data_IF_356060804686
#
_entry.id   IF_356060804686
#
_cell.length_a   1.000
_cell.length_b   1.000
_cell.length_c   1.000
_cell.angle_alpha   90.00
_cell.angle_beta   90.00
_cell.angle_gamma   90.00
#
_symmetry.space_group_name_H-M   'P 1'
#
loop_
_entity.id
_entity.type
_entity.pdbx_description
1 polymer ?
#
# COMPACT_ATOMS: atom_id res chain seq x y z
N UNK A 1 -42.64 -52.42 -0.79
CA UNK A 1 -42.34 -51.89 -1.95
C UNK A 1 -41.13 -51.07 -1.19
N UNK A 2 -39.65 -51.18 -1.06
CA UNK A 2 -38.42 -50.54 -0.41
C UNK A 2 -38.67 -48.91 -1.44
N UNK A 3 -38.99 -47.66 -0.49
CA UNK A 3 -38.06 -46.25 -1.59
C UNK A 3 -36.98 -46.31 -0.54
N UNK A 4 -36.02 -46.35 -1.65
CA UNK A 4 -34.83 -46.06 -0.90
C UNK A 4 -34.25 -44.59 -1.37
N UNK A 5 -34.54 -44.14 -0.27
CA UNK A 5 -33.86 -42.06 -0.16
C UNK A 5 -32.89 -42.09 0.09
N UNK A 6 -31.74 -41.70 -0.77
CA UNK A 6 -30.25 -41.50 -0.52
C UNK A 6 -29.71 -40.24 0.12
N UNK A 7 -29.97 -40.02 1.16
CA UNK A 7 -29.26 -39.26 2.13
C UNK A 7 -27.86 -38.76 1.35
N UNK A 8 -27.73 -37.77 0.62
CA UNK A 8 -26.25 -37.19 0.69
C UNK A 8 -25.92 -35.83 0.73
N UNK A 9 -25.06 -36.46 2.40
CA UNK A 9 -24.14 -35.71 3.16
C UNK A 9 -23.44 -34.93 2.69
N UNK A 10 -23.41 -33.78 2.12
CA UNK A 10 -22.17 -33.30 1.54
C UNK A 10 -21.40 -32.53 2.57
N UNK A 11 -21.25 -33.58 3.36
CA UNK A 11 -19.87 -32.15 4.65
C UNK A 11 -18.75 -31.74 4.02
N UNK A 12 -19.17 -30.42 3.09
CA UNK A 12 -18.12 -29.09 3.17
C UNK A 12 -17.29 -28.98 4.50
N UNK A 13 -16.47 -30.01 5.51
CA UNK A 13 -16.00 -29.39 6.28
C UNK A 13 -14.50 -28.85 5.55
N UNK A 14 -14.08 -28.04 6.07
CA UNK A 14 -12.87 -27.06 5.78
C UNK A 14 -11.46 -27.20 4.44
N UNK A 15 -11.90 -26.37 4.16
CA UNK A 15 -10.50 -25.74 3.60
C UNK A 15 -10.69 -23.93 3.88
N UNK A 16 -10.35 -23.24 4.39
CA UNK A 16 -8.59 -23.28 5.22
C UNK A 16 -8.00 -21.85 4.48
N UNK A 17 -8.05 -21.20 5.48
CA UNK A 17 -7.56 -19.42 4.77
C UNK A 17 -8.41 -18.76 2.81
N UNK A 18 -9.02 -17.64 3.50
CA UNK A 18 -9.32 -16.79 2.77
C UNK A 18 -7.71 -15.64 2.72
N UNK A 19 -6.92 -16.02 2.11
CA UNK A 19 -5.67 -15.31 1.98
C UNK A 19 -6.60 -13.78 2.52
N UNK A 20 -6.12 -12.54 3.48
CA UNK A 20 -6.92 -11.35 3.34
C UNK A 20 -6.71 -10.48 2.32
N UNK A 21 -8.09 -10.54 1.33
CA UNK A 21 -7.79 -10.16 0.40
C UNK A 21 -7.51 -8.61 0.81
N UNK A 22 -6.39 -7.70 0.67
CA UNK A 22 -5.96 -6.30 0.84
C UNK A 22 -5.88 -5.87 -0.67
N UNK A 23 -7.33 -5.69 -1.34
CA UNK A 23 -7.96 -4.96 -2.33
C UNK A 23 -7.28 -3.59 -2.37
N UNK A 24 -6.12 -3.46 -2.77
CA UNK A 24 -5.13 -2.22 -3.17
C UNK A 24 -5.67 -2.67 -4.65
N UNK A 25 -6.50 -2.39 -5.11
CA UNK A 25 -6.65 -2.60 -6.67
C UNK A 25 -5.33 -1.90 -7.14
N UNK A 26 -4.23 -2.31 -7.70
CA UNK A 26 -2.92 -1.78 -8.67
C UNK A 26 -3.57 -1.31 -9.73
N UNK A 27 -2.97 -0.14 -10.45
CA UNK A 27 -3.57 0.59 -11.44
C UNK A 27 -2.98 -0.06 -12.37
N UNK A 28 -3.35 -1.01 -13.59
CA UNK A 28 -2.66 -1.34 -14.49
C UNK A 28 -2.71 -0.20 -15.63
N UNK A 29 -1.84 0.47 -15.83
CA UNK A 29 -1.20 1.50 -16.57
C UNK A 29 -1.19 0.39 -18.28
N UNK A 30 -0.82 -0.33 -18.48
CA UNK A 30 -0.68 -1.09 -19.83
C UNK A 30 -2.61 -0.95 -20.26
N UNK A 31 -3.24 -0.79 -19.87
CA UNK A 31 -4.56 -1.04 -20.34
C UNK A 31 -4.98 0.45 -21.05
N UNK A 32 -4.26 1.64 -21.08
CA UNK A 32 -4.70 3.02 -21.31
C UNK A 32 -4.10 2.82 -22.96
N UNK A 33 -4.64 3.41 -23.51
CA UNK A 33 -3.52 3.77 -25.05
C UNK A 33 -2.65 4.47 -25.26
N UNK A 34 -1.65 3.54 -25.75
CA UNK A 34 -0.17 4.85 -25.95
C UNK A 34 0.39 5.49 -27.27
N UNK A 35 0.80 5.99 -27.40
CA UNK A 35 1.75 6.51 -28.15
C UNK A 35 3.02 6.91 -28.29
N UNK A 36 4.10 6.97 -28.85
CA UNK A 36 5.41 7.54 -29.21
C UNK A 36 5.43 8.95 -29.56
N UNK A 37 6.20 9.51 -28.64
CA UNK A 37 6.67 10.83 -29.17
C UNK A 37 7.72 11.27 -30.40
N UNK A 38 7.76 12.29 -30.95
CA UNK A 38 9.08 12.26 -31.70
C UNK A 38 10.54 12.46 -31.30
N UNK A 39 10.64 11.88 -29.92
CA UNK A 39 11.38 11.78 -29.27
C UNK A 39 12.00 10.35 -28.36
N UNK A 40 10.63 9.36 -29.24
CA UNK A 40 10.60 8.06 -29.10
C UNK A 40 10.08 8.07 -27.31
N UNK A 41 9.81 8.49 -26.71
CA UNK A 41 9.09 8.62 -25.25
C UNK A 41 7.69 7.81 -25.35
N UNK A 42 7.52 7.01 -24.75
CA UNK A 42 5.92 6.66 -24.34
C UNK A 42 5.06 7.84 -24.00
N UNK A 43 4.22 8.29 -24.50
CA UNK A 43 2.93 8.80 -24.12
C UNK A 43 1.58 8.40 -23.92
N UNK A 44 0.78 8.44 -22.60
CA UNK A 44 -0.85 7.69 -22.79
C UNK A 44 -1.31 9.06 -23.02
N UNK A 45 -2.34 8.34 -24.04
CA UNK A 45 -3.81 8.93 -24.63
C UNK A 45 -4.75 9.01 -23.24
N UNK A 46 -5.16 10.27 -22.49
CA UNK A 46 -6.20 9.79 -21.67
C UNK A 46 -7.36 10.18 -22.12
N UNK A 47 -8.20 9.43 -22.03
CA UNK A 47 -10.05 10.17 -22.28
C UNK A 47 -10.37 11.17 -21.37
N UNK A 48 -11.02 11.89 -21.35
CA UNK A 48 -11.76 12.50 -20.84
C UNK A 48 -12.69 12.04 -19.60
N UNK A 49 -12.25 11.56 -18.58
CA UNK A 49 -12.51 10.71 -17.50
C UNK A 49 -12.11 11.14 -16.55
N UNK A 50 -13.60 11.85 -15.95
CA UNK A 50 -13.39 12.98 -14.35
C UNK A 50 -13.91 11.73 -13.25
N UNK A 51 -12.84 10.82 -13.24
CA UNK A 51 -12.82 9.62 -11.92
C UNK A 51 -11.61 10.08 -10.69
N UNK A 52 -11.47 11.01 -10.22
CA UNK A 52 -10.12 11.17 -9.68
C UNK A 52 -9.83 10.09 -8.36
N UNK A 53 -8.65 9.81 -8.41
CA UNK A 53 -8.15 9.07 -7.74
C UNK A 53 -6.41 9.71 -6.85
N UNK A 54 -6.68 8.93 -5.72
CA UNK A 54 -5.56 9.83 -4.24
C UNK A 54 -4.29 8.79 -4.58
N UNK A 55 -3.38 9.74 -4.86
CA UNK A 55 -2.00 8.69 -5.13
C UNK A 55 -1.68 8.64 -3.99
N UNK A 56 -0.52 7.84 -3.89
CA UNK A 56 0.71 7.63 -2.41
C UNK A 56 1.26 8.68 -2.10
N UNK A 57 1.26 9.83 -3.08
CA UNK A 57 1.96 10.93 -3.09
C UNK A 57 1.15 11.92 -2.07
N UNK A 58 0.20 11.73 -2.14
CA UNK A 58 -1.45 12.77 -1.30
C UNK A 58 -1.60 13.29 -2.44
N UNK A 59 -1.56 13.41 -3.56
CA UNK A 59 -2.31 14.20 -4.76
C UNK A 59 -3.21 13.88 -5.46
N UNK A 60 -4.27 14.34 -5.39
CA UNK A 60 -5.20 14.30 -6.66
C UNK A 60 -5.02 14.00 -7.86
N UNK A 61 -5.02 12.85 -8.33
CA UNK A 61 -4.69 12.84 -10.03
C UNK A 61 -6.26 12.59 -10.32
N UNK A 62 -7.00 13.34 -12.23
CA UNK A 62 -8.06 13.51 -12.73
C UNK A 62 -8.68 11.88 -13.05
N UNK A 63 -7.71 11.12 -13.34
CA UNK A 63 -7.87 10.03 -13.59
C UNK A 63 -6.59 8.80 -13.12
N UNK A 64 -7.24 7.94 -13.19
CA UNK A 64 -5.97 6.83 -13.28
C UNK A 64 -5.28 6.70 -14.43
N UNK A 65 -5.69 7.15 -15.64
CA UNK A 65 -4.76 7.58 -16.86
C UNK A 65 -4.18 8.37 -16.54
N UNK A 66 -4.13 9.48 -15.20
CA UNK A 66 -3.63 10.77 -15.70
C UNK A 66 -2.47 10.47 -14.88
N UNK A 67 -3.10 9.83 -13.61
CA UNK A 67 -1.86 9.18 -12.43
C UNK A 67 -0.40 8.62 -13.24
N UNK A 68 -0.86 7.48 -14.12
CA UNK A 68 0.03 6.60 -15.13
C UNK A 68 1.10 7.55 -15.84
N UNK A 69 0.12 8.25 -16.61
CA UNK A 69 0.62 9.57 -17.61
C UNK A 69 1.76 10.39 -16.70
N UNK A 70 1.38 10.75 -15.62
CA UNK A 70 2.34 11.40 -14.93
C UNK A 70 3.50 10.80 -14.17
N UNK A 71 2.93 9.53 -13.95
CA UNK A 71 4.25 8.38 -13.69
C UNK A 71 5.51 8.19 -15.01
N UNK A 72 5.10 8.34 -16.20
CA UNK A 72 5.57 8.12 -17.80
C UNK A 72 6.59 9.05 -17.41
N UNK A 73 5.75 10.04 -17.63
CA UNK A 73 6.33 11.78 -17.93
C UNK A 73 7.79 12.27 -16.78
N UNK A 74 7.20 11.89 -15.82
CA UNK A 74 8.04 12.32 -14.72
C UNK A 74 9.10 11.04 -13.87
N UNK A 75 9.24 9.78 -14.67
CA UNK A 75 10.01 8.79 -13.84
C UNK A 75 9.05 8.57 -12.36
N UNK A 76 8.11 9.05 -12.37
CA UNK A 76 7.36 8.44 -10.60
C UNK A 76 7.02 7.03 -10.56
N UNK A 77 6.80 6.72 -9.68
CA UNK A 77 5.87 5.46 -9.74
C UNK A 77 5.26 5.64 -8.25
N UNK A 78 3.72 6.12 -8.45
CA UNK A 78 2.78 7.18 -7.89
C UNK A 78 1.86 5.77 -7.96
N UNK A 79 1.41 5.04 -6.90
CA UNK A 79 0.73 4.05 -6.92
C UNK A 79 -0.94 4.58 -6.38
N UNK A 80 -1.96 4.46 -6.64
CA UNK A 80 -3.34 4.64 -6.00
C UNK A 80 -3.36 4.02 -4.83
N UNK A 81 -4.05 5.31 -3.52
CA UNK A 81 -4.11 4.86 -2.36
C UNK A 81 -5.75 4.46 -2.63
N UNK A 82 -6.17 5.37 -2.82
CA UNK A 82 -7.78 5.24 -3.01
C UNK A 82 -8.76 5.72 -4.03
N UNK A 83 -9.81 5.35 -4.28
CA UNK A 83 -10.62 5.38 -5.55
C UNK A 83 -11.74 6.61 -5.33
N UNK A 84 -10.97 7.77 -4.66
CA UNK A 84 -11.44 9.21 -4.43
C UNK A 84 -10.57 9.98 -4.75
N UNK A 85 -10.63 11.49 -4.75
CA UNK A 85 -9.90 12.70 -4.36
C UNK A 85 -9.54 12.64 -2.91
N UNK A 86 -7.99 12.88 -2.75
CA UNK A 86 -7.46 13.15 -1.36
C UNK A 86 -8.18 13.65 -0.97
N UNK A 87 -8.66 13.40 0.48
CA UNK A 87 -9.71 13.99 1.32
C UNK A 87 -8.49 15.06 2.17
N UNK A 88 -9.08 16.43 2.10
CA UNK A 88 -8.59 17.55 3.46
C UNK A 88 -8.42 16.98 4.69
N UNK A 89 -7.69 17.19 5.42
CA UNK A 89 -8.09 16.50 6.96
C UNK A 89 -9.50 17.16 7.33
N UNK A 90 -10.13 16.38 7.82
CA UNK A 90 -11.43 17.00 8.72
C UNK A 90 -11.32 16.68 10.29
N UNK A 91 -11.00 17.92 10.85
CA UNK A 91 -11.20 17.47 12.03
C UNK A 91 -12.44 16.29 12.90
N UNK A 92 -12.02 15.60 13.74
CA UNK A 92 -12.80 14.73 13.93
C UNK A 92 -14.29 15.60 15.24
N UNK A 93 -15.59 15.74 14.76
CA UNK A 93 -16.46 16.00 15.85
C UNK A 93 -16.57 14.57 16.76
N UNK A 94 -15.69 14.49 18.13
CA UNK A 94 -16.08 13.39 18.85
C UNK A 94 -17.01 13.48 20.12
N UNK A 95 -17.67 14.94 19.33
CA UNK A 95 -19.04 15.00 20.71
C UNK A 95 -20.02 14.17 19.81
N UNK A 96 -20.60 13.17 18.82
CA UNK A 96 -21.27 12.42 18.78
C UNK A 96 -21.06 11.38 19.32
N UNK A 97 -19.89 11.08 19.76
CA UNK A 97 -19.75 9.51 20.81
C UNK A 97 -20.01 9.81 21.88
N UNK A 98 -20.88 8.34 22.09
CA UNK A 98 -21.43 8.30 23.44
C UNK A 98 -20.34 8.51 24.61
N UNK A 99 -20.29 9.34 25.67
CA UNK A 99 -18.94 9.39 26.73
C UNK A 99 -19.48 8.83 28.29
N UNK A 100 -18.35 9.08 28.99
CA UNK A 100 -18.44 9.06 30.38
C UNK A 100 -17.23 9.70 30.90
N UNK A 101 -17.44 9.75 32.35
CA UNK A 101 -16.36 10.24 32.78
C UNK A 101 -16.09 9.46 34.41
N UNK A 102 -14.60 9.02 34.14
CA UNK A 102 -14.42 8.34 35.44
C UNK A 102 -14.27 8.61 36.59
N UNK A 103 -13.75 8.73 37.75
CA UNK A 103 -13.89 8.82 39.06
C UNK A 103 -12.89 10.18 39.57
N UNK A 104 -11.79 9.83 38.32
CA UNK A 104 -10.52 10.91 38.32
C UNK A 104 -11.02 11.67 37.57
N UNK A 105 -12.04 12.08 37.03
CA UNK A 105 -12.59 13.32 36.05
C UNK A 105 -12.24 12.64 34.36
N UNK A 106 -11.14 11.84 34.44
CA UNK A 106 -10.95 11.71 32.92
C UNK A 106 -12.32 10.87 31.62
N UNK A 107 -12.66 11.91 30.73
CA UNK A 107 -13.51 11.48 29.70
C UNK A 107 -13.06 9.98 29.33
N UNK A 108 -14.01 8.71 28.88
CA UNK A 108 -13.91 7.95 27.85
C UNK A 108 -14.84 8.05 26.77
N UNK A 109 -14.71 7.70 26.13
CA UNK A 109 -15.01 7.60 24.62
C UNK A 109 -16.06 5.97 24.34
N UNK A 110 -17.35 5.62 24.61
CA UNK A 110 -17.86 4.52 24.41
C UNK A 110 -18.03 4.07 22.81
N UNK A 111 -17.54 3.19 22.47
CA UNK A 111 -17.07 2.53 21.39
C UNK A 111 -17.86 1.54 20.70
N UNK A 112 -18.69 1.26 20.29
CA UNK A 112 -19.08 0.17 19.25
C UNK A 112 -18.23 -1.04 18.88
N UNK A 113 -18.31 -1.96 18.53
CA UNK A 113 -17.48 -3.31 18.29
C UNK A 113 -17.57 -2.90 16.82
N UNK A 114 -18.18 -2.16 15.71
CA UNK A 114 -18.25 -2.09 14.58
C UNK A 114 -16.89 -1.69 13.58
N UNK A 115 -16.85 -2.73 12.78
CA UNK A 115 -15.56 -2.74 12.16
C UNK A 115 -15.55 -1.75 10.81
N UNK A 116 -15.40 -0.18 10.74
CA UNK A 116 -15.47 0.47 9.85
C UNK A 116 -14.09 1.49 9.51
N UNK A 117 -13.16 0.74 9.14
CA UNK A 117 -12.09 1.68 9.31
C UNK A 117 -11.51 2.53 8.57
N UNK A 118 -10.83 3.43 9.45
CA UNK A 118 -10.15 4.54 8.64
C UNK A 118 -9.03 5.01 8.75
N UNK A 119 -8.62 5.44 7.90
CA UNK A 119 -6.90 6.51 8.14
C UNK A 119 -7.27 8.03 8.56
N UNK A 120 -6.23 7.72 9.83
CA UNK A 120 -5.70 9.19 10.12
C UNK A 120 -4.79 9.93 9.73
N UNK A 121 -4.97 11.43 9.95
CA UNK A 121 -3.60 12.42 9.76
C UNK A 121 -2.20 11.75 10.17
N UNK A 122 -2.02 11.29 10.98
CA UNK A 122 -1.32 10.20 11.80
C UNK A 122 -0.73 9.14 11.19
N UNK A 123 -1.06 8.73 9.73
CA UNK A 123 -0.89 7.71 9.00
C UNK A 123 -1.46 5.82 9.62
N UNK A 124 -2.45 6.19 11.04
CA UNK A 124 -3.12 5.04 11.66
C UNK A 124 -3.85 4.71 11.12
N UNK A 125 -4.26 3.11 10.78
CA UNK A 125 -5.80 2.41 10.51
C UNK A 125 -6.43 2.56 12.11
N UNK A 126 -7.20 2.98 12.20
CA UNK A 126 -7.92 2.85 13.34
C UNK A 126 -9.21 2.08 12.92
N UNK A 127 -9.94 1.34 13.82
CA UNK A 127 -11.24 0.36 13.61
C UNK A 127 -12.50 0.93 13.19
N UNK A 128 -12.47 2.40 13.66
CA UNK A 128 -13.77 3.05 13.16
C UNK A 128 -13.25 4.66 13.61
N UNK A 129 -14.26 5.59 13.14
CA UNK A 129 -14.25 6.59 13.79
C UNK A 129 -14.40 7.03 14.96
N UNK A 130 -15.10 6.44 15.68
CA UNK A 130 -15.27 6.57 17.17
C UNK A 130 -14.18 6.18 18.08
N UNK A 131 -13.04 5.17 18.20
CA UNK A 131 -12.02 4.63 18.44
C UNK A 131 -10.71 5.51 17.92
N UNK A 132 -10.92 6.27 16.92
CA UNK A 132 -9.99 7.17 16.27
C UNK A 132 -10.52 8.70 17.23
N UNK A 133 -11.22 8.93 18.04
CA UNK A 133 -12.11 9.66 18.72
C UNK A 133 -11.37 9.64 20.30
N UNK A 134 -11.84 7.97 20.53
CA UNK A 134 -11.42 7.52 21.72
C UNK A 134 -9.67 7.66 21.99
N UNK A 135 -8.86 7.14 21.11
CA UNK A 135 -7.52 7.99 20.90
C UNK A 135 -6.99 9.17 21.64
N UNK A 136 -7.86 10.07 20.39
CA UNK A 136 -7.34 11.53 20.64
C UNK A 136 -7.91 12.04 22.06
N UNK A 137 -9.00 11.28 22.86
CA UNK A 137 -9.52 11.68 24.20
C UNK A 137 -7.83 11.32 25.11
N UNK A 138 -7.62 9.73 24.94
CA UNK A 138 -7.15 9.16 25.93
C UNK A 138 -5.58 10.06 25.70
N UNK A 139 -5.03 10.18 24.58
CA UNK A 139 -3.72 10.66 24.21
C UNK A 139 -3.90 12.14 24.36
N UNK A 140 -4.85 12.74 24.33
CA UNK A 140 -4.54 14.30 23.94
C UNK A 140 -4.41 14.60 23.01
N UNK A 141 -4.41 13.89 21.35
CA UNK A 141 -3.99 14.00 20.42
C UNK A 141 -5.16 14.85 19.50
N UNK A 142 -5.15 15.05 18.50
CA UNK A 142 -6.06 15.92 17.25
C UNK A 142 -5.84 14.99 16.48
N UNK A 143 -6.08 14.02 15.81
CA UNK A 143 -5.91 13.24 14.88
C UNK A 143 -7.07 13.27 14.29
N UNK A 144 -6.74 13.95 12.84
CA UNK A 144 -8.38 13.93 11.87
C UNK A 144 -8.38 12.78 11.10
N UNK A 145 -9.40 12.57 10.30
CA UNK A 145 -9.87 11.64 9.20
C UNK A 145 -9.17 12.31 7.96
N UNK A 146 -7.95 11.29 6.86
CA UNK A 146 -7.11 11.41 6.23
C UNK A 146 -8.70 11.00 5.02
N UNK A 147 -8.99 9.70 5.15
CA UNK A 147 -9.71 8.96 4.23
C UNK A 147 -10.53 7.42 4.91
N UNK A 148 -11.66 7.51 4.30
CA UNK A 148 -12.40 6.23 4.99
C UNK A 148 -11.70 4.43 4.35
N UNK A 149 -11.94 3.83 5.17
CA UNK A 149 -11.06 2.79 4.63
C UNK A 149 -9.48 2.80 5.66
N UNK A 150 -9.02 1.71 5.59
CA UNK A 150 -7.67 1.55 6.45
C UNK A 150 -6.37 2.24 5.95
N UNK A 151 -5.36 2.88 6.54
CA UNK A 151 -4.49 3.06 5.91
C UNK A 151 -3.69 2.61 5.27
N UNK A 152 -3.59 2.65 3.67
CA UNK A 152 -1.86 1.93 2.85
C UNK A 152 -0.87 1.35 3.76
N UNK A 153 -0.86 0.75 4.26
CA UNK A 153 0.41 -0.06 4.30
C UNK A 153 1.33 -0.24 3.32
N UNK A 154 2.02 0.96 3.35
CA UNK A 154 3.25 0.74 2.71
C UNK A 154 3.65 -0.73 2.88
N UNK A 155 3.66 -1.32 1.73
CA UNK A 155 4.85 -3.03 1.83
C UNK A 155 6.04 -2.04 2.59
N UNK A 156 5.94 -1.80 4.04
CA UNK A 156 7.17 -0.74 4.19
C UNK A 156 8.46 -1.72 4.01
N UNK A 157 9.13 -1.00 3.00
CA UNK A 157 9.93 -1.23 2.11
C UNK A 157 11.01 -2.16 2.93
N UNK A 158 11.05 -3.39 2.10
CA UNK A 158 11.23 -4.62 2.93
C UNK A 158 12.64 -4.31 2.74
N UNK A 159 13.81 -4.02 3.89
CA UNK A 159 15.17 -3.94 3.86
C UNK A 159 15.49 -5.78 3.55
N UNK A 160 15.93 -5.92 1.94
CA UNK A 160 15.91 -7.18 2.55
C UNK A 160 17.46 -7.38 2.09
N UNK A 161 18.00 -8.33 3.23
CA UNK A 161 19.64 -8.49 3.60
C UNK A 161 20.03 -9.42 2.29
N UNK A 162 20.94 -8.86 1.83
CA UNK A 162 22.10 -9.63 0.75
C UNK A 162 23.12 -10.06 1.47
N UNK A 163 23.50 -9.86 2.47
CA UNK A 163 24.89 -10.15 3.32
C UNK A 163 25.54 -11.24 2.60
N UNK A 164 24.53 -13.05 2.51
CA UNK A 164 25.27 -13.70 2.05
C UNK A 164 25.30 -14.10 0.79
N UNK A 165 25.11 -13.44 0.10
CA UNK A 165 25.00 -13.39 -1.44
C UNK A 165 26.62 -13.21 -2.38
N UNK A 166 26.89 -13.36 -3.45
CA UNK A 166 26.09 -14.15 -4.65
C UNK A 166 26.10 -15.43 -4.07
N UNK A 167 24.94 -16.65 -4.59
CA UNK A 167 24.61 -18.05 -4.40
C UNK A 167 24.32 -18.71 -5.73
N UNK A 168 25.51 -19.27 -5.77
CA UNK A 168 25.28 -19.92 -7.62
C UNK A 168 24.23 -20.47 -8.20
N UNK A 169 23.49 -20.70 -6.90
CA UNK A 169 22.24 -21.25 -7.40
C UNK A 169 20.72 -20.79 -6.61
N UNK A 170 19.64 -20.56 -7.09
CA UNK A 170 18.33 -20.04 -6.71
C UNK A 170 17.49 -21.32 -6.71
N UNK A 171 16.20 -21.12 -5.72
CA UNK A 171 15.48 -21.72 -5.98
C UNK A 171 14.45 -21.48 -7.29
N UNK A 172 13.15 -21.99 -7.40
CA UNK A 172 12.37 -21.44 -8.72
C UNK A 172 11.18 -21.37 -7.61
N UNK A 173 11.24 -20.94 -6.55
CA UNK A 173 9.83 -19.86 -5.17
C UNK A 173 9.61 -18.87 -6.28
N UNK A 174 8.39 -18.98 -6.56
CA UNK A 174 7.80 -16.93 -6.87
C UNK A 174 7.81 -16.32 -6.09
N UNK A 175 8.25 -15.50 -5.44
CA UNK A 175 7.96 -14.58 -4.42
C UNK A 175 8.59 -13.39 -5.00
N UNK A 176 8.58 -12.51 -5.72
CA UNK A 176 8.69 -11.31 -6.62
C UNK A 176 8.93 -10.15 -5.51
N UNK A 177 10.03 -9.34 -5.73
CA UNK A 177 10.48 -8.47 -5.33
C UNK A 177 10.49 -7.50 -6.51
N UNK A 178 10.27 -5.91 -6.38
CA UNK A 178 10.29 -5.10 -6.89
C UNK A 178 11.81 -4.36 -6.57
N UNK A 179 12.93 -3.91 -7.22
CA UNK A 179 14.04 -3.62 -6.88
C UNK A 179 14.34 -2.47 -7.49
N UNK A 180 15.36 -1.18 -6.93
CA UNK A 180 15.27 0.36 -7.73
C UNK A 180 15.93 0.28 -9.02
N UNK A 181 15.75 -0.67 -9.83
CA UNK A 181 16.19 -0.10 -11.69
C UNK A 181 14.92 -0.78 -12.23
N UNK A 182 13.25 -0.83 -11.58
CA UNK A 182 12.49 -1.27 -12.31
C UNK A 182 12.16 -2.51 -12.77
N UNK A 183 12.97 -3.22 -11.85
CA UNK A 183 12.65 -4.66 -11.86
C UNK A 183 12.37 -5.73 -11.36
N UNK A 184 11.16 -6.43 -11.51
CA UNK A 184 10.75 -7.80 -11.12
C UNK A 184 11.52 -8.59 -10.76
N UNK A 185 12.00 -8.98 -9.29
CA UNK A 185 12.86 -10.29 -8.97
C UNK A 185 12.16 -11.36 -9.09
N UNK A 186 12.10 -12.51 -9.69
CA UNK A 186 11.41 -13.57 -9.36
C UNK A 186 11.59 -14.13 -7.63
N UNK A 187 12.60 -13.73 -7.04
CA UNK A 187 12.94 -14.01 -5.71
C UNK A 187 13.80 -13.20 -4.89
N UNK A 188 13.93 -13.47 -3.34
CA UNK A 188 15.34 -13.23 -3.26
C UNK A 188 16.58 -13.05 -3.40
N UNK A 189 16.50 -14.72 -4.01
CA UNK A 189 18.23 -15.14 -4.76
C UNK A 189 18.12 -14.31 -6.40
N UNK A 190 16.75 -14.23 -6.79
CA UNK A 190 17.42 -13.38 -8.04
C UNK A 190 17.29 -12.07 -7.80
N UNK A 191 17.02 -11.18 -6.96
CA UNK A 191 17.10 -9.68 -6.73
C UNK A 191 18.60 -9.82 -5.86
N UNK A 192 18.89 -10.15 -5.01
CA UNK A 192 20.28 -10.42 -3.75
C UNK A 192 21.47 -10.87 -5.23
N UNK A 193 21.46 -11.52 -6.10
CA UNK A 193 22.19 -11.98 -6.75
C UNK A 193 22.78 -10.86 -7.86
N UNK A 194 21.44 -10.46 -8.45
CA UNK A 194 21.80 -8.99 -8.77
C UNK A 194 22.25 -7.27 -8.78
N UNK A 195 21.55 -7.29 -7.62
CA UNK A 195 22.19 -6.57 -6.78
C UNK A 195 23.92 -6.43 -6.12
N UNK A 196 24.35 -7.58 -5.97
CA UNK A 196 26.30 -8.24 -5.93
C UNK A 196 26.89 -7.80 -7.08
N UNK A 197 26.08 -8.55 -7.85
CA UNK A 197 27.05 -8.51 -9.41
C UNK A 197 27.04 -7.24 -9.84
N UNK A 198 25.99 -6.10 -9.91
CA UNK A 198 25.75 -4.38 -10.12
C UNK A 198 27.17 -3.56 -10.13
N UNK A 199 28.00 -3.96 -8.79
CA UNK A 199 28.56 -3.13 -8.08
C UNK A 199 30.13 -3.86 -8.35
N UNK A 200 30.96 -2.97 -9.52
CA UNK A 200 32.53 -1.62 -8.73
C UNK A 200 31.80 -0.56 -9.28
N UNK A 201 31.45 -0.11 -10.22
CA UNK A 201 31.96 1.33 -11.76
C UNK A 201 30.74 2.02 -11.34
N UNK A 202 29.92 2.58 -10.37
CA UNK A 202 28.86 3.32 -10.52
C UNK A 202 29.01 3.97 -9.28
N UNK A 203 30.45 4.33 -8.30
CA UNK A 203 30.22 5.02 -7.03
C UNK A 203 30.99 6.70 -7.49
N UNK A 204 30.62 7.29 -8.48
CA UNK A 204 31.52 8.91 -8.52
C UNK A 204 30.76 10.12 -8.40
N UNK A 205 29.40 9.78 -7.08
CA UNK A 205 28.53 10.89 -6.67
C UNK A 205 27.75 10.50 -5.95
N UNK A 206 28.10 9.67 -4.71
CA UNK A 206 27.58 9.89 -3.70
C UNK A 206 28.52 9.26 -2.04
N UNK A 207 29.34 10.44 -1.57
CA UNK A 207 30.04 10.71 -0.61
C UNK A 207 28.92 10.25 0.90
N UNK A 208 28.71 8.64 1.44
CA UNK A 208 28.60 8.86 2.71
C UNK A 208 29.16 7.62 3.45
N UNK A 209 29.37 7.49 4.93
CA UNK A 209 30.67 7.25 5.91
C UNK A 209 31.16 5.70 5.70
N UNK A 210 32.20 5.20 6.23
CA UNK A 210 32.17 4.15 6.41
C UNK A 210 32.09 3.33 7.63
N UNK A 211 30.63 2.88 7.46
CA UNK A 211 29.75 2.33 8.90
C UNK A 211 28.42 2.05 8.44
N UNK A 212 27.68 0.54 8.43
CA UNK A 212 26.95 0.34 7.82
C UNK A 212 26.12 -0.46 6.49
N UNK A 213 26.18 -0.77 6.44
CA UNK A 213 25.76 -1.84 5.52
C UNK A 213 23.69 -1.89 5.42
N UNK A 214 23.52 -0.79 5.14
CA UNK A 214 21.80 -0.41 5.01
C UNK A 214 21.74 -0.04 3.90
N UNK A 215 21.61 -0.04 2.61
CA UNK A 215 20.97 0.56 1.93
C UNK A 215 19.63 0.36 2.03
N UNK A 216 19.21 1.70 2.56
CA UNK A 216 18.00 2.38 2.57
C UNK A 216 17.46 2.55 1.04
N UNK A 217 16.04 1.08 0.99
CA UNK A 217 15.25 0.75 0.10
C UNK A 217 14.40 1.99 -0.25
N UNK A 218 14.55 3.47 -0.11
CA UNK A 218 14.55 4.74 -0.74
C UNK A 218 14.70 4.96 -2.09
N UNK A 219 14.64 4.14 -3.01
CA UNK A 219 14.30 4.54 -4.37
C UNK A 219 14.13 3.66 -5.23
N UNK A 220 12.81 3.45 -5.50
CA UNK A 220 11.66 2.68 -6.37
C UNK A 220 12.00 1.20 -6.60
N UNK A 221 11.32 0.38 -8.06
CA UNK A 221 10.27 -0.09 -8.83
C UNK A 221 10.44 -1.08 -9.17
N UNK A 222 8.88 -1.57 -9.75
CA UNK A 222 8.02 -2.58 -10.03
C UNK A 222 7.07 -2.32 -9.33
#
# INVERSE_FOLDING_TARGET
>A
MAMAGIFVLFSFALCGFLPDAAFGVEVDCSRFPNTTNEEGKEVLVCAEDLRPVCGTDGVTYSSECLLCAYNIEYGTNISKEHEEECGEAVPMDCSRYPNTTNEEGKVMILCNKAFNPVCGTDGVTYDNECVLCAHNVEQGTSVGKKHDGGCRKELAAVSVDCSEYPKPACTMEYRPLCGSDNKTYGNKCNFCNAVVYVQPWLHSRCRLPPTGTSLHSSCFPC
#
